data_IF_861905413055
#
_entry.id   IF_861905413055
#
_cell.length_a   1.000
_cell.length_b   1.000
_cell.length_c   1.000
_cell.angle_alpha   90.00
_cell.angle_beta   90.00
_cell.angle_gamma   90.00
#
_symmetry.space_group_name_H-M   'P 1'
#
loop_
_entity.id
_entity.type
_entity.pdbx_description
1 polymer ?
#
# COMPACT_ATOMS: atom_id res chain seq x y z
N UNK A 1 -6.68 14.09 -38.26
CA UNK A 1 -5.98 14.05 -37.83
C UNK A 1 -6.25 13.07 -36.18
N UNK A 2 -5.47 11.73 -36.01
CA UNK A 2 -5.79 11.02 -34.98
C UNK A 2 -4.74 10.98 -33.90
N UNK A 3 -4.73 11.14 -32.72
CA UNK A 3 -3.60 11.12 -31.99
C UNK A 3 -3.75 9.70 -31.46
N UNK A 4 -2.61 9.35 -32.03
CA UNK A 4 -1.74 8.10 -31.32
C UNK A 4 -1.39 8.43 -30.02
N UNK A 5 -2.14 8.10 -28.96
CA UNK A 5 -1.65 7.77 -27.59
C UNK A 5 -0.41 6.45 -27.71
N UNK A 6 0.60 7.11 -27.06
CA UNK A 6 1.56 6.28 -27.21
C UNK A 6 1.90 5.74 -25.59
N UNK A 7 1.42 4.26 -25.59
CA UNK A 7 1.69 3.78 -24.17
C UNK A 7 2.92 3.79 -24.01
N UNK A 8 3.18 4.42 -22.95
CA UNK A 8 4.55 4.47 -22.59
C UNK A 8 5.02 2.88 -21.49
N UNK A 9 6.00 2.63 -22.86
CA UNK A 9 6.25 1.06 -21.85
C UNK A 9 6.55 0.95 -20.56
N UNK A 10 5.78 0.92 -20.06
CA UNK A 10 5.91 0.66 -18.26
C UNK A 10 7.12 -0.19 -18.02
N UNK A 11 8.53 0.44 -17.74
CA UNK A 11 9.96 -0.08 -17.20
C UNK A 11 9.45 -1.07 -15.71
N UNK A 12 9.58 -2.15 -16.07
CA UNK A 12 9.12 -2.86 -14.86
C UNK A 12 9.71 -2.49 -13.68
N UNK A 13 9.00 -2.65 -12.75
CA UNK A 13 9.57 -2.24 -11.27
C UNK A 13 10.27 -2.66 -10.95
N UNK A 14 11.38 -2.08 -10.11
CA UNK A 14 12.91 -2.91 -9.22
C UNK A 14 12.50 -3.67 -8.86
N UNK A 15 13.57 -4.96 -8.85
CA UNK A 15 12.87 -6.27 -8.18
C UNK A 15 12.19 -6.10 -6.57
N UNK A 16 12.61 -5.47 -6.00
CA UNK A 16 12.44 -4.79 -4.72
C UNK A 16 10.97 -4.71 -4.44
N UNK A 17 10.40 -3.75 -5.65
CA UNK A 17 8.77 -2.99 -5.73
C UNK A 17 8.34 -4.37 -6.19
N UNK A 18 8.48 -5.02 -6.95
CA UNK A 18 7.36 -6.29 -7.62
C UNK A 18 7.41 -6.96 -5.95
N UNK A 19 8.75 -7.44 -5.88
CA UNK A 19 8.26 -8.62 -4.57
C UNK A 19 7.51 -7.54 -3.38
N UNK A 20 7.85 -6.61 -2.85
CA UNK A 20 7.03 -5.77 -2.07
C UNK A 20 5.28 -6.11 -2.26
N UNK A 21 5.07 -5.48 -3.71
CA UNK A 21 3.54 -5.53 -4.40
C UNK A 21 2.76 -6.87 -4.20
N UNK A 22 3.81 -7.93 -5.11
CA UNK A 22 3.48 -9.58 -4.58
C UNK A 22 3.05 -10.04 -3.05
N UNK A 23 4.10 -9.20 -2.40
CA UNK A 23 4.01 -9.65 -0.85
C UNK A 23 2.80 -8.97 -0.33
N UNK A 24 2.26 -7.58 -0.37
CA UNK A 24 1.51 -6.58 -0.05
C UNK A 24 0.33 -7.25 -0.38
N UNK A 25 0.36 -7.66 -1.82
CA UNK A 25 -1.01 -8.15 -2.46
C UNK A 25 -1.64 -9.81 -1.42
N UNK A 26 -0.64 -10.77 -1.56
CA UNK A 26 -1.20 -11.69 -0.92
C UNK A 26 -1.36 -11.43 0.92
N UNK A 27 -0.78 -10.66 1.44
CA UNK A 27 -0.84 -10.18 2.96
C UNK A 27 -2.87 -9.67 3.05
N UNK A 28 -2.66 -8.82 1.80
CA UNK A 28 -4.60 -8.26 2.08
C UNK A 28 -5.31 -9.62 1.60
N UNK A 29 -4.97 -10.41 0.35
CA UNK A 29 -5.89 -11.32 -0.20
C UNK A 29 -5.83 -12.20 1.25
N UNK A 30 -5.25 -12.68 2.44
CA UNK A 30 -5.16 -13.96 3.14
C UNK A 30 -6.27 -12.88 4.66
N UNK A 31 -6.26 -11.83 3.88
CA UNK A 31 -7.50 -11.09 5.49
C UNK A 31 -8.66 -10.43 4.40
N UNK A 32 -8.72 -10.63 3.27
CA UNK A 32 -9.96 -10.88 3.02
C UNK A 32 -10.95 -10.75 3.87
N UNK A 33 -12.13 -9.81 3.80
CA UNK A 33 -12.99 -9.96 4.39
C UNK A 33 -14.65 -10.99 3.67
N UNK A 34 -14.43 -12.26 4.29
CA UNK A 34 -15.72 -13.23 3.78
C UNK A 34 -16.95 -13.24 3.13
N UNK A 35 -17.34 -11.89 3.30
CA UNK A 35 -18.74 -11.42 2.66
C UNK A 35 -18.85 -10.35 1.43
N UNK A 36 -17.15 -9.88 1.21
CA UNK A 36 -16.65 -9.34 -0.05
C UNK A 36 -16.58 -9.87 -0.63
N UNK A 37 -16.85 -10.04 -2.52
CA UNK A 37 -16.30 -10.96 -3.49
C UNK A 37 -15.07 -10.97 -3.85
N UNK A 38 -14.75 -12.04 -4.06
CA UNK A 38 -13.04 -12.41 -4.18
C UNK A 38 -12.68 -11.67 -5.21
N UNK A 39 -13.26 -11.23 -5.72
CA UNK A 39 -12.50 -10.70 -7.23
C UNK A 39 -12.52 -8.97 -7.37
N UNK A 40 -13.52 -8.42 -5.98
CA UNK A 40 -13.63 -7.14 -5.93
C UNK A 40 -12.55 -7.10 -4.75
N UNK A 41 -12.28 -7.87 -3.99
CA UNK A 41 -10.98 -8.02 -2.93
C UNK A 41 -9.89 -7.57 -3.58
N UNK A 42 -9.32 -8.88 -4.58
CA UNK A 42 -8.43 -8.85 -5.43
C UNK A 42 -8.21 -7.71 -6.15
N UNK A 43 -9.02 -6.68 -6.75
CA UNK A 43 -9.29 -5.53 -7.58
C UNK A 43 -8.75 -4.60 -6.21
N UNK A 44 -9.24 -4.61 -5.57
CA UNK A 44 -9.00 -3.37 -3.98
C UNK A 44 -7.59 -3.64 -3.86
N UNK A 45 -6.83 -4.91 -3.28
CA UNK A 45 -5.63 -5.38 -3.14
C UNK A 45 -4.58 -4.86 -3.89
N UNK A 46 -4.88 -5.17 -5.63
CA UNK A 46 -3.77 -4.54 -6.33
C UNK A 46 -3.54 -3.05 -6.61
N UNK A 47 -4.72 -2.86 -6.48
CA UNK A 47 -4.96 -0.91 -6.13
C UNK A 47 -3.97 -0.79 -4.99
N UNK A 48 -4.14 -1.14 -4.17
CA UNK A 48 -3.63 -0.55 -2.42
C UNK A 48 -2.29 -1.05 -3.05
N UNK A 49 -1.34 -1.97 -3.33
CA UNK A 49 -0.63 -2.70 -3.50
C UNK A 49 0.47 -1.71 -3.95
N UNK A 50 0.21 -1.70 -5.74
CA UNK A 50 0.26 -0.75 -6.16
C UNK A 50 0.68 0.54 -5.51
N UNK A 51 -0.12 1.60 -5.06
CA UNK A 51 -0.42 3.21 -4.97
C UNK A 51 0.65 2.78 -3.89
N UNK A 52 1.04 1.79 -3.03
CA UNK A 52 2.53 1.81 -2.09
C UNK A 52 3.54 2.30 -2.35
N UNK A 53 3.62 1.92 -4.28
CA UNK A 53 5.13 2.62 -4.78
C UNK A 53 5.02 4.14 -5.32
N UNK A 54 3.34 4.76 -5.25
CA UNK A 54 3.86 6.18 -5.35
C UNK A 54 4.13 6.84 -4.50
N UNK A 55 4.70 8.40 -4.71
CA UNK A 55 5.05 8.74 -3.89
C UNK A 55 4.54 9.80 -2.82
N UNK A 56 3.40 10.21 -2.98
CA UNK A 56 2.53 10.87 -2.11
C UNK A 56 1.81 10.03 -0.65
N UNK A 57 0.77 10.33 0.26
CA UNK A 57 0.05 9.93 1.21
C UNK A 57 -0.91 8.82 0.18
N UNK A 58 -1.44 7.88 0.96
CA UNK A 58 -2.36 6.76 0.41
C UNK A 58 -3.13 7.33 -0.30
N UNK A 59 -4.13 8.12 0.56
CA UNK A 59 -5.05 8.51 0.21
C UNK A 59 -5.18 9.40 -0.73
N UNK A 60 -4.12 10.43 -1.30
CA UNK A 60 -4.11 11.10 -2.11
C UNK A 60 -4.05 10.04 -3.40
N UNK A 61 -3.23 9.12 -3.67
CA UNK A 61 -2.67 8.20 -4.57
C UNK A 61 -3.73 7.27 -5.14
N UNK A 62 -5.03 7.15 -3.88
CA UNK A 62 -5.96 6.53 -4.19
C UNK A 62 -7.12 7.54 -4.98
N UNK A 63 -6.49 8.66 -4.80
CA UNK A 63 -7.87 9.68 -4.98
C UNK A 63 -8.84 9.88 -4.04
N UNK A 64 -8.84 9.57 -2.79
CA UNK A 64 -9.87 9.74 -1.42
C UNK A 64 -9.64 11.04 -1.19
N UNK A 65 -10.52 11.19 0.05
CA UNK A 65 -10.80 12.37 0.51
C UNK A 65 -9.94 12.40 1.57
N UNK A 66 -9.57 11.51 2.27
CA UNK A 66 -8.44 11.49 3.47
C UNK A 66 -7.93 10.45 3.64
N UNK A 67 -7.52 10.43 5.35
CA UNK A 67 -6.95 9.35 5.72
C UNK A 67 -8.15 8.35 6.32
N UNK A 68 -9.53 9.14 7.01
CA UNK A 68 -10.35 7.66 7.13
C UNK A 68 -11.31 7.40 6.47
N UNK A 69 -11.32 7.64 5.00
CA UNK A 69 -11.67 7.41 3.85
C UNK A 69 -10.86 5.96 3.51
N UNK A 70 -9.59 6.13 3.66
CA UNK A 70 -8.70 4.65 3.42
C UNK A 70 -8.96 3.58 4.69
N UNK A 71 -8.97 4.18 5.68
CA UNK A 71 -9.56 3.64 6.84
C UNK A 71 -10.73 3.01 6.65
N UNK A 72 -11.91 3.42 5.99
CA UNK A 72 -13.20 2.65 5.95
C UNK A 72 -13.00 1.71 4.92
N UNK A 73 -12.32 1.86 3.96
CA UNK A 73 -11.73 1.16 2.92
C UNK A 73 -11.41 -0.31 3.26
N UNK A 74 -10.08 0.06 4.19
CA UNK A 74 -9.36 -0.83 4.88
C UNK A 74 -10.03 -1.98 5.79
N UNK A 75 -11.15 -1.22 6.54
CA UNK A 75 -12.18 -2.09 7.19
C UNK A 75 -12.83 -2.48 6.80
N UNK A 76 -13.73 -2.46 5.48
CA UNK A 76 -14.72 -3.06 5.01
C UNK A 76 -13.84 -4.28 4.03
N UNK A 77 -12.76 -4.20 3.46
CA UNK A 77 -12.44 -5.20 2.82
C UNK A 77 -11.55 -6.05 3.35
N UNK A 78 -10.51 -5.61 4.52
CA UNK A 78 -9.40 -6.16 5.25
C UNK A 78 -9.69 -6.05 6.80
N UNK A 79 -10.80 -6.34 7.24
CA UNK A 79 -10.71 -5.84 8.73
C UNK A 79 -10.11 -6.62 9.62
N UNK A 80 -9.37 -7.53 9.45
CA UNK A 80 -8.56 -8.55 10.20
C UNK A 80 -7.53 -7.94 10.06
N UNK A 81 -6.95 -7.61 9.26
CA UNK A 81 -5.95 -6.54 8.77
C UNK A 81 -5.51 -4.93 9.17
N UNK A 82 -7.06 -4.40 9.11
CA UNK A 82 -6.75 -2.74 9.71
C UNK A 82 -7.12 -3.46 10.89
N UNK A 83 -7.33 -3.55 11.57
CA UNK A 83 -7.93 -4.21 13.40
C UNK A 83 -6.47 -4.24 14.00
N UNK A 84 -5.31 -4.61 13.60
CA UNK A 84 -3.48 -5.03 13.83
C UNK A 84 -3.46 -3.37 13.83
N UNK A 85 -3.64 -2.65 13.21
CA UNK A 85 -3.18 -1.09 13.41
C UNK A 85 -3.51 -0.29 14.55
N UNK A 86 -3.37 -0.77 15.62
CA UNK A 86 -3.44 -0.51 17.15
C UNK A 86 -2.58 1.02 17.58
N UNK A 87 -1.48 1.19 16.43
CA UNK A 87 -0.94 2.13 16.66
C UNK A 87 -1.53 3.62 16.36
N UNK A 88 -2.23 3.49 15.17
CA UNK A 88 -2.84 4.19 14.46
C UNK A 88 -1.67 4.92 13.35
N UNK A 89 -0.64 3.98 13.30
CA UNK A 89 0.14 4.30 11.80
C UNK A 89 -0.48 5.14 10.97
N UNK A 90 0.14 5.69 10.06
CA UNK A 90 0.02 6.25 8.68
C UNK A 90 -0.16 4.47 7.96
N UNK A 91 -1.00 4.91 6.99
CA UNK A 91 -1.03 3.14 6.32
C UNK A 91 -0.18 2.89 5.44
N UNK A 92 0.79 3.62 4.73
CA UNK A 92 2.29 3.50 3.92
C UNK A 92 2.72 2.81 5.11
N UNK A 93 2.74 3.27 6.47
CA UNK A 93 4.30 3.04 6.92
C UNK A 93 3.46 1.61 7.57
N UNK A 94 2.14 1.20 8.30
CA UNK A 94 1.82 -0.20 8.45
C UNK A 94 1.27 -1.03 7.68
N UNK A 95 1.06 -1.11 6.75
CA UNK A 95 1.22 -2.07 5.67
C UNK A 95 2.77 -2.31 5.49
N UNK A 96 3.85 -1.61 5.46
CA UNK A 96 5.25 -2.01 5.06
C UNK A 96 6.02 -2.03 6.05
N UNK A 97 5.56 -2.05 7.32
CA UNK A 97 5.52 -2.99 8.80
C UNK A 97 5.27 -4.47 8.59
N UNK A 98 3.80 -4.26 7.82
CA UNK A 98 3.00 -6.12 7.95
C UNK A 98 4.12 -6.56 6.30
N UNK A 99 4.05 -6.01 5.49
CA UNK A 99 5.24 -7.03 4.87
C UNK A 99 6.46 -7.52 5.28
N UNK A 100 7.04 -6.54 5.73
CA UNK A 100 8.40 -6.68 7.02
C UNK A 100 8.57 -7.97 7.35
N UNK A 101 7.58 -8.19 8.21
CA UNK A 101 7.30 -8.74 9.49
C UNK A 101 6.83 -10.11 8.64
N UNK A 102 6.22 -10.31 7.27
CA UNK A 102 5.81 -11.65 6.81
C UNK A 102 6.86 -12.22 6.02
N UNK A 103 7.94 -11.07 5.97
CA UNK A 103 9.06 -11.62 5.26
C UNK A 103 10.45 -11.78 6.34
N UNK A 104 10.20 -12.07 7.49
CA UNK A 104 11.04 -12.16 8.40
C UNK A 104 12.02 -10.68 8.64
N UNK A 105 12.03 -9.99 8.30
CA UNK A 105 12.70 -8.45 7.97
C UNK A 105 12.58 -7.60 8.79
N UNK A 106 13.67 -6.89 9.33
CA UNK A 106 13.38 -5.28 9.71
C UNK A 106 12.30 -4.47 9.22
N UNK A 107 11.45 -3.57 10.26
CA UNK A 107 10.73 -2.40 9.37
C UNK A 107 11.35 -1.76 8.67
N UNK A 108 10.62 -0.86 7.65
CA UNK A 108 10.96 -0.22 6.68
C UNK A 108 9.95 0.31 6.33
N UNK A 109 10.46 1.65 5.68
CA UNK A 109 9.28 2.05 4.41
C UNK A 109 9.19 1.54 3.55
N UNK A 110 7.72 2.06 3.13
CA UNK A 110 7.24 1.76 1.90
C UNK A 110 7.91 1.95 0.52
N UNK A 111 8.03 1.35 -0.86
CA UNK A 111 8.39 1.92 -1.77
C UNK A 111 8.58 3.47 -2.51
N UNK A 112 7.41 3.47 -2.14
CA UNK A 112 7.06 5.34 -2.27
C UNK A 112 7.10 5.89 -1.33
N UNK A 113 7.06 5.97 -0.32
CA UNK A 113 7.33 7.09 0.61
C UNK A 113 9.04 7.71 0.87
N UNK A 114 9.89 7.27 0.47
CA UNK A 114 10.97 8.06 0.18
C UNK A 114 10.63 9.65 -0.44
N UNK A 115 9.46 9.75 -1.58
CA UNK A 115 9.15 10.36 -2.23
C UNK A 115 8.23 11.66 -1.80
N UNK A 116 7.44 10.62 -0.37
CA UNK A 116 6.48 12.18 0.24
C UNK A 116 6.96 13.15 1.00
N UNK A 117 6.34 14.27 1.31
CA UNK A 117 6.72 15.41 1.97
C UNK A 117 6.60 14.98 3.27
N UNK A 118 5.92 14.52 3.98
CA UNK A 118 6.28 13.51 5.43
C UNK A 118 6.96 12.78 5.72
N UNK A 119 7.68 12.68 4.63
CA UNK A 119 8.79 11.61 4.84
C UNK A 119 9.62 11.55 5.85
N UNK A 120 10.46 12.66 6.79
CA UNK A 120 11.16 12.79 7.66
C UNK A 120 10.40 12.82 9.04
N UNK A 121 8.92 13.00 9.00
CA UNK A 121 8.69 13.30 10.18
C UNK A 121 8.26 11.58 10.44
N UNK A 122 7.56 10.86 9.50
CA UNK A 122 7.11 9.92 9.61
C UNK A 122 8.67 8.87 9.68
N UNK A 123 9.58 9.00 9.44
CA UNK A 123 10.75 8.56 9.56
C UNK A 123 12.04 8.99 10.18
N UNK A 124 12.10 10.05 11.11
CA UNK A 124 13.44 10.94 11.51
C UNK A 124 14.62 9.77 11.41
N UNK A 125 15.95 10.57 11.37
CA UNK A 125 17.06 10.09 11.36
C UNK A 125 17.50 9.06 12.47
N UNK A 126 16.78 8.56 13.77
CA UNK A 126 17.36 8.05 14.98
C UNK A 126 16.14 6.68 15.56
N UNK A 127 15.66 6.45 14.14
CA UNK A 127 15.23 4.93 14.46
C UNK A 127 15.20 3.93 13.19
N UNK A 128 16.39 3.79 12.43
CA UNK A 128 16.40 2.75 11.86
C UNK A 128 18.08 2.61 12.16
#
# INVERSE_FOLDING_TARGET
AALASAAAAVAPPPAAHAQFVATLHALLMRNAHPAVSPDDADCVATIISHACLRPDHLWRDLGLDGRDAVSAMLERYFPALAARNVAQLRWKKFLAQQVAASLGLPAGPSPGCPGCEDFGFCFPRQQY
#
